data_IF_039886287823
#
_entry.id   IF_039886287823
#
_cell.length_a   1.000
_cell.length_b   1.000
_cell.length_c   1.000
_cell.angle_alpha   90.00
_cell.angle_beta   90.00
_cell.angle_gamma   90.00
#
_symmetry.space_group_name_H-M   'P 1'
#
loop_
_entity.id
_entity.type
_entity.pdbx_description
1 polymer ?
#
# COMPACT_ATOMS: atom_id res chain seq x y z
N UNK A 1 -11.97 4.60 -4.45
CA UNK A 1 -11.16 4.33 -3.98
C UNK A 1 -9.91 5.53 -3.91
N UNK A 2 -9.59 6.34 -3.06
CA UNK A 2 -8.77 7.06 -2.29
C UNK A 2 -7.69 6.79 -3.01
N UNK A 3 -6.33 7.17 -3.34
CA UNK A 3 -4.56 7.07 -3.57
C UNK A 3 -3.88 7.93 -2.73
N UNK A 4 -2.98 7.08 -2.34
CA UNK A 4 -1.77 8.02 -0.89
C UNK A 4 -0.56 7.41 -1.38
N UNK A 5 0.24 8.38 -2.16
CA UNK A 5 1.59 8.96 -2.83
C UNK A 5 2.82 8.27 -1.67
N UNK A 6 3.48 7.17 -1.46
CA UNK A 6 4.96 7.08 -0.69
C UNK A 6 5.84 8.24 -1.10
N UNK A 7 6.06 8.86 -0.39
CA UNK A 7 6.71 9.83 -0.05
C UNK A 7 8.49 9.32 0.76
N UNK A 8 9.35 9.19 0.46
CA UNK A 8 10.66 9.04 0.68
C UNK A 8 11.62 10.34 0.89
N UNK A 9 11.79 11.09 0.12
CA UNK A 9 12.15 12.36 -0.18
C UNK A 9 11.87 13.27 -1.26
N UNK A 10 12.66 14.52 -0.71
CA UNK A 10 11.80 15.96 -1.37
C UNK A 10 12.34 15.83 -2.82
N UNK A 11 13.11 14.79 -3.30
CA UNK A 11 13.73 14.82 -4.78
C UNK A 11 12.28 14.82 -5.77
N UNK A 12 11.19 14.46 -5.83
CA UNK A 12 10.12 14.56 -6.74
C UNK A 12 8.80 15.15 -5.74
N UNK A 13 8.53 16.16 -6.78
CA UNK A 13 7.56 16.90 -6.42
C UNK A 13 6.20 16.72 -6.13
N UNK A 14 5.95 15.24 -5.75
CA UNK A 14 4.30 14.86 -6.08
C UNK A 14 3.43 15.39 -5.07
N UNK A 15 3.63 16.22 -3.89
CA UNK A 15 2.71 17.11 -3.50
C UNK A 15 1.88 18.33 -4.44
N UNK A 16 2.91 18.77 -5.39
CA UNK A 16 2.08 19.22 -6.24
C UNK A 16 1.23 18.74 -7.06
N UNK A 17 0.76 17.18 -7.27
CA UNK A 17 -0.06 16.78 -7.77
C UNK A 17 -1.71 16.83 -6.63
N UNK A 18 -1.62 17.54 -5.98
CA UNK A 18 -2.24 17.16 -4.62
C UNK A 18 -3.22 16.33 -4.70
N UNK A 19 -2.54 15.24 -4.34
CA UNK A 19 -3.10 14.34 -3.97
C UNK A 19 -2.78 14.18 -1.89
N UNK A 20 -3.15 13.17 -1.71
CA UNK A 20 -2.73 12.70 -0.16
C UNK A 20 -1.46 12.03 -0.59
N UNK A 21 -0.84 12.25 0.30
CA UNK A 21 0.66 11.82 0.97
C UNK A 21 1.08 10.49 2.13
N UNK A 22 1.89 10.07 1.79
CA UNK A 22 2.04 9.15 3.00
C UNK A 22 3.75 9.25 2.86
N UNK A 23 4.05 9.07 4.45
CA UNK A 23 5.63 9.22 4.67
C UNK A 23 6.14 8.58 5.69
N UNK A 24 6.99 8.04 5.98
CA UNK A 24 7.82 7.22 7.35
C UNK A 24 8.45 8.03 7.90
N UNK A 25 7.81 7.89 9.28
CA UNK A 25 8.62 8.99 10.26
C UNK A 25 10.21 8.71 10.50
N UNK A 26 10.41 7.75 10.19
CA UNK A 26 11.70 7.74 10.18
C UNK A 26 12.81 8.16 9.42
N UNK A 27 12.42 8.76 8.55
CA UNK A 27 12.90 9.75 6.99
C UNK A 27 12.37 11.36 7.18
N UNK A 28 12.03 11.54 8.15
CA UNK A 28 11.05 12.97 8.14
C UNK A 28 11.06 13.55 9.80
N UNK A 29 11.46 15.26 10.08
CA UNK A 29 11.23 15.87 10.83
C UNK A 29 9.90 16.64 10.99
N UNK A 30 9.69 17.23 9.51
CA UNK A 30 8.73 18.33 9.00
C UNK A 30 8.05 17.99 7.28
N UNK A 31 6.69 18.66 7.80
CA UNK A 31 6.12 18.89 6.45
C UNK A 31 6.16 20.01 5.39
N UNK A 32 6.81 20.32 4.82
CA UNK A 32 6.30 21.44 3.47
C UNK A 32 5.66 21.26 2.50
N UNK A 33 4.36 20.46 3.08
CA UNK A 33 3.08 20.87 2.09
C UNK A 33 2.17 20.98 3.10
N UNK A 34 0.56 21.01 2.30
CA UNK A 34 -0.67 21.71 2.40
C UNK A 34 -1.23 20.37 2.47
N UNK A 35 -0.77 18.99 1.83
CA UNK A 35 -1.62 18.02 1.05
C UNK A 35 -2.35 17.55 2.72
N UNK A 36 -2.81 16.41 2.95
CA UNK A 36 -3.46 15.60 3.38
C UNK A 36 -2.59 14.58 3.69
N UNK A 37 -1.49 14.51 4.88
CA UNK A 37 -0.19 13.27 4.84
C UNK A 37 -0.81 12.15 6.19
N UNK A 38 -0.29 11.54 5.76
CA UNK A 38 -0.39 9.95 6.98
C UNK A 38 1.16 9.35 6.93
N UNK A 39 1.38 9.29 8.49
CA UNK A 39 2.42 8.89 9.07
C UNK A 39 2.47 7.42 8.96
N UNK A 40 3.58 6.38 8.29
CA UNK A 40 3.98 5.22 8.56
C UNK A 40 4.32 5.08 9.84
N UNK A 41 4.71 4.15 10.72
CA UNK A 41 5.56 4.31 11.43
C UNK A 41 7.15 3.83 11.77
N UNK A 42 6.94 2.81 10.49
CA UNK A 42 7.84 2.22 10.27
C UNK A 42 8.55 0.75 10.42
N UNK A 43 6.86 -0.40 10.93
CA UNK A 43 7.50 -1.97 11.15
C UNK A 43 7.60 -2.37 10.07
N UNK A 44 7.26 -2.40 9.12
CA UNK A 44 8.07 -3.02 7.92
C UNK A 44 9.68 -2.97 7.87
N UNK A 45 10.31 -1.70 8.20
CA UNK A 45 11.80 -1.28 8.23
C UNK A 45 12.19 -1.70 9.72
N UNK A 46 11.67 -1.67 10.47
CA UNK A 46 11.64 -2.84 11.82
C UNK A 46 12.24 -3.79 11.28
N UNK A 47 10.91 -4.79 10.99
CA UNK A 47 11.39 -5.86 10.57
C UNK A 47 12.39 -6.69 9.78
N UNK A 48 12.62 -5.72 8.65
CA UNK A 48 13.66 -6.28 7.57
C UNK A 48 15.08 -6.08 8.17
N UNK A 49 15.09 -4.81 8.57
CA UNK A 49 16.24 -3.99 9.13
C UNK A 49 16.71 -4.34 10.65
N UNK A 50 15.90 -5.23 11.30
CA UNK A 50 16.45 -5.23 12.81
C UNK A 50 16.66 -4.10 13.65
N UNK A 51 15.62 -2.68 13.05
CA UNK A 51 16.09 -1.96 13.99
C UNK A 51 14.92 -1.92 14.75
N UNK A 52 15.34 -1.76 16.23
CA UNK A 52 14.78 -1.25 17.74
C UNK A 52 14.41 0.20 17.36
N UNK A 53 12.65 0.54 17.44
CA UNK A 53 12.32 1.64 17.42
C UNK A 53 11.66 1.90 19.09
N UNK A 54 11.74 2.58 19.73
CA UNK A 54 10.73 2.92 20.67
C UNK A 54 9.67 3.64 20.42
N UNK A 55 8.70 3.03 21.11
CA UNK A 55 7.62 3.72 21.16
C UNK A 55 7.34 5.14 21.82
N UNK A 56 8.42 5.63 22.33
CA UNK A 56 8.37 7.31 22.86
C UNK A 56 9.31 8.44 21.75
N UNK A 57 10.08 7.64 20.97
CA UNK A 57 10.98 8.16 19.82
C UNK A 57 9.60 8.22 18.56
N UNK A 58 8.79 6.92 18.48
CA UNK A 58 7.55 7.47 17.46
C UNK A 58 6.88 8.13 17.87
N UNK A 59 6.42 8.79 19.35
CA UNK A 59 5.26 9.56 19.77
C UNK A 59 6.11 11.53 19.47
N UNK A 60 7.32 11.39 19.88
CA UNK A 60 7.96 12.51 19.37
C UNK A 60 8.15 12.89 18.08
N UNK A 61 8.22 11.84 17.07
CA UNK A 61 8.26 11.83 15.62
C UNK A 61 7.05 12.77 15.34
N UNK A 62 5.72 11.76 15.80
CA UNK A 62 4.59 12.09 15.14
C UNK A 62 4.20 13.85 15.42
N UNK A 63 4.55 13.76 16.79
CA UNK A 63 3.89 15.23 17.67
C UNK A 63 4.43 16.47 16.40
N UNK A 64 5.97 16.11 16.26
CA UNK A 64 6.70 16.96 15.30
C UNK A 64 5.81 16.98 14.05
N UNK A 65 5.77 15.89 13.17
CA UNK A 65 5.27 16.22 11.75
C UNK A 65 3.88 16.63 11.99
N UNK A 66 2.66 16.81 13.18
CA UNK A 66 1.40 17.06 12.73
C UNK A 66 0.54 17.22 11.35
N UNK A 67 0.22 15.19 11.64
CA UNK A 67 0.01 15.06 9.71
C UNK A 67 -1.55 14.53 10.54
N UNK A 68 -2.14 14.39 9.44
CA UNK A 68 -3.79 14.10 9.38
C UNK A 68 -4.06 12.60 9.98
N UNK A 69 -3.59 11.87 9.98
CA UNK A 69 -3.39 10.09 10.60
C UNK A 69 -2.04 9.56 10.55
N UNK A 70 -2.11 8.86 11.77
CA UNK A 70 -0.82 8.41 11.75
C UNK A 70 -0.77 6.64 11.50
N UNK A 71 -0.09 5.68 11.50
CA UNK A 71 -0.26 4.79 11.60
C UNK A 71 0.18 3.92 12.88
N UNK A 72 -0.38 3.15 13.55
CA UNK A 72 0.08 2.54 14.50
C UNK A 72 1.60 1.66 14.45
N UNK A 73 2.34 1.65 15.51
CA UNK A 73 3.62 1.34 15.69
C UNK A 73 3.44 -0.42 15.57
N UNK A 74 3.87 -1.55 15.07
CA UNK A 74 3.01 -2.76 14.64
C UNK A 74 4.22 -3.64 14.57
N UNK A 75 4.17 -4.88 15.22
CA UNK A 75 5.40 -5.71 14.65
C UNK A 75 4.59 -6.62 13.84
N UNK A 76 4.65 -7.07 12.29
CA UNK A 76 4.61 -7.53 11.35
C UNK A 76 5.05 -9.32 12.04
N UNK A 77 3.93 -9.75 11.82
CA UNK A 77 3.80 -11.23 11.91
C UNK A 77 4.18 -12.18 10.51
N UNK A 78 4.24 -13.40 10.59
CA UNK A 78 4.84 -14.40 9.46
C UNK A 78 2.81 -14.21 9.16
N UNK A 79 2.61 -14.65 7.50
CA UNK A 79 0.99 -14.95 7.47
C UNK A 79 0.58 -16.18 8.39
N UNK A 80 -0.57 -16.12 9.10
CA UNK A 80 -1.25 -17.13 9.41
C UNK A 80 -0.84 -17.44 11.14
N UNK A 81 -0.47 -16.39 11.49
CA UNK A 81 0.49 -16.49 12.78
C UNK A 81 -0.47 -15.55 14.03
N UNK A 82 -0.06 -15.71 14.90
CA UNK A 82 -1.15 -14.80 16.65
C UNK A 82 0.22 -13.09 16.10
N UNK A 83 -0.44 -12.40 16.31
CA UNK A 83 0.08 -10.83 16.53
C UNK A 83 0.68 -10.95 17.91
N UNK A 84 1.74 -10.09 17.59
CA UNK A 84 2.23 -9.67 19.20
C UNK A 84 0.79 -8.90 19.91
N UNK A 85 0.70 -9.31 21.44
CA UNK A 85 0.11 -8.12 21.98
C UNK A 85 0.66 -6.66 22.49
N UNK A 86 2.21 -6.44 21.95
CA UNK A 86 2.01 -5.48 22.00
C UNK A 86 2.14 -4.48 20.86
N UNK A 87 1.03 -5.15 19.75
CA UNK A 87 0.67 -4.40 18.94
C UNK A 87 -0.51 -3.09 19.55
N UNK A 88 -1.68 -4.36 20.33
CA UNK A 88 -2.68 -3.80 20.86
C UNK A 88 -2.02 -2.75 22.41
N UNK A 89 -1.36 -2.63 22.90
CA UNK A 89 -0.84 -2.29 23.53
C UNK A 89 -0.03 -0.64 23.19
N UNK A 90 0.70 -0.99 22.06
CA UNK A 90 1.22 -0.04 21.07
C UNK A 90 -0.28 0.95 21.08
N UNK A 91 -1.08 0.37 20.34
CA UNK A 91 -2.01 0.82 19.55
C UNK A 91 -2.73 1.69 20.80
N UNK A 92 -3.14 1.18 22.28
CA UNK A 92 -3.88 1.60 23.07
C UNK A 92 -3.27 3.06 23.20
N UNK A 93 -2.13 2.90 23.93
CA UNK A 93 -1.31 3.90 24.17
C UNK A 93 -0.88 5.46 23.21
N UNK A 94 -0.43 4.91 21.77
CA UNK A 94 -0.91 6.24 20.73
C UNK A 94 -2.15 6.75 20.74
N UNK A 95 -3.30 5.80 21.02
CA UNK A 95 -4.77 6.41 20.41
C UNK A 95 -4.96 7.16 22.09
N UNK A 96 -4.36 7.05 22.86
CA UNK A 96 -4.77 7.61 24.08
C UNK A 96 -3.93 9.12 23.94
N UNK A 97 -2.91 9.19 23.00
CA UNK A 97 -2.29 10.46 22.90
C UNK A 97 -2.36 11.24 21.78
N UNK A 98 -2.77 10.74 20.69
CA UNK A 98 -3.04 11.21 19.21
C UNK A 98 -4.64 11.78 18.96
N UNK A 99 -5.39 11.40 20.10
CA UNK A 99 -6.94 11.70 20.11
C UNK A 99 -7.66 11.21 19.02
N UNK A 100 -7.99 9.96 18.23
CA UNK A 100 -8.28 9.31 17.26
C UNK A 100 -7.66 9.39 16.00
N UNK A 101 -6.51 10.13 15.60
CA UNK A 101 -5.81 10.21 14.39
C UNK A 101 -4.87 8.86 14.58
N UNK A 102 -4.87 7.70 15.06
CA UNK A 102 -4.14 6.67 15.42
C UNK A 102 -4.91 5.22 13.87
N UNK A 103 -4.35 5.16 13.21
CA UNK A 103 -4.79 3.77 12.44
C UNK A 103 -4.22 2.63 12.84
N UNK A 104 -4.49 1.47 13.77
CA UNK A 104 -4.32 0.54 13.55
C UNK A 104 -4.11 -0.55 11.99
N UNK A 105 -3.29 -1.46 12.49
CA UNK A 105 -2.74 -2.43 11.34
C UNK A 105 -3.09 -4.00 11.93
N UNK A 106 -4.38 -4.17 10.68
CA UNK A 106 -4.48 -5.61 10.79
C UNK A 106 -3.34 -6.93 9.86
N UNK A 107 -2.89 -7.32 10.28
CA UNK A 107 -1.96 -8.07 9.06
C UNK A 107 -2.53 -9.59 9.01
N UNK A 108 -2.21 -10.58 7.81
CA UNK A 108 -2.37 -11.42 7.60
C UNK A 108 -2.52 -12.81 8.58
N UNK A 109 -3.28 -12.43 9.49
CA UNK A 109 -3.20 -13.41 10.96
C UNK A 109 -3.74 -14.74 10.86
N UNK A 110 -3.90 -15.51 11.39
CA UNK A 110 -4.89 -16.96 11.52
C UNK A 110 -6.49 -16.20 12.10
N UNK A 111 -7.61 -16.64 11.50
CA UNK A 111 -9.42 -16.54 11.54
C UNK A 111 -9.53 -15.81 12.28
N UNK A 112 -8.82 -16.72 13.86
CA UNK A 112 -8.94 -16.20 15.17
C UNK A 112 -8.95 -14.53 15.56
N UNK A 113 -7.57 -14.70 15.22
CA UNK A 113 -6.52 -13.53 15.69
C UNK A 113 -7.19 -12.32 14.71
N UNK A 114 -7.35 -12.64 13.70
CA UNK A 114 -7.88 -11.20 12.71
C UNK A 114 -9.57 -11.11 13.45
N UNK A 115 -10.46 -11.84 13.50
CA UNK A 115 -11.79 -11.67 14.46
C UNK A 115 -11.03 -10.70 15.99
N UNK A 116 -10.54 -11.47 17.08
CA UNK A 116 -9.83 -10.74 17.88
C UNK A 116 -9.52 -9.41 17.89
N UNK A 117 -8.58 -9.07 16.59
CA UNK A 117 -8.14 -7.91 16.01
C UNK A 117 -9.23 -6.54 16.02
N UNK A 118 -10.34 -7.16 14.96
CA UNK A 118 -11.17 -6.38 14.51
C UNK A 118 -12.04 -5.99 15.62
N UNK A 119 -12.35 -6.97 16.50
CA UNK A 119 -13.41 -6.58 17.96
C UNK A 119 -12.87 -5.69 19.06
N UNK A 120 -11.37 -5.89 19.06
CA UNK A 120 -10.68 -4.88 19.92
C UNK A 120 -10.55 -3.67 19.09
N UNK A 121 -10.48 -3.63 18.05
CA UNK A 121 -9.76 -2.12 17.00
C UNK A 121 -11.21 -1.21 17.23
N UNK A 122 -12.59 -1.89 16.95
CA UNK A 122 -13.52 -1.40 16.44
C UNK A 122 -14.32 -0.71 17.19
N UNK A 123 -13.88 -1.27 18.60
CA UNK A 123 -14.39 0.21 19.76
C UNK A 123 -14.06 1.18 19.81
N UNK A 124 -12.92 1.16 19.47
CA UNK A 124 -11.54 3.02 19.70
C UNK A 124 -12.11 3.58 18.21
N UNK A 125 -11.89 2.75 16.88
CA UNK A 125 -11.67 3.67 15.59
C UNK A 125 -12.63 2.56 14.33
N UNK A 126 -13.08 3.51 13.06
CA UNK A 126 -13.72 3.76 12.14
C UNK A 126 -12.85 3.27 11.07
N UNK A 127 -11.19 2.94 11.24
CA UNK A 127 -10.54 3.05 10.47
C UNK A 127 -9.05 2.10 11.06
N UNK A 128 -9.02 1.08 9.87
CA UNK A 128 -7.78 0.01 9.91
C UNK A 128 -7.21 0.31 8.54
N UNK A 129 -5.71 -0.04 8.79
CA UNK A 129 -5.18 -0.38 7.82
C UNK A 129 -4.71 -1.83 7.49
N UNK A 130 -5.04 -2.46 6.18
CA UNK A 130 -4.78 -4.05 6.31
C UNK A 130 -3.31 -4.38 5.32
N UNK A 131 -2.35 -4.44 6.55
CA UNK A 131 -0.65 -4.88 5.91
C UNK A 131 -0.72 -6.40 5.59
N UNK A 132 0.19 -6.43 5.04
CA UNK A 132 0.73 -8.09 4.83
C UNK A 132 0.49 -8.96 2.77
N UNK A 133 0.10 -7.39 2.18
CA UNK A 133 0.41 -7.64 0.61
C UNK A 133 1.91 -7.58 0.00
N UNK A 134 2.65 -7.18 1.46
CA UNK A 134 4.46 -6.40 0.98
C UNK A 134 4.77 -6.94 1.90
N UNK A 135 5.51 -8.37 1.94
CA UNK A 135 6.65 -8.64 2.16
C UNK A 135 7.46 -9.87 0.84
N UNK A 136 8.78 -9.50 0.96
CA UNK A 136 9.66 -10.61 -0.60
C UNK A 136 8.62 -12.00 0.09
N UNK A 137 8.41 -12.29 1.02
CA UNK A 137 7.50 -14.07 0.87
C UNK A 137 6.55 -14.58 0.07
N UNK A 138 5.60 -12.95 -0.93
CA UNK A 138 4.67 -13.19 -1.52
C UNK A 138 5.17 -13.44 -2.84
N UNK A 139 6.35 -14.43 -2.86
CA UNK A 139 6.76 -14.27 -4.47
C UNK A 139 6.51 -15.84 -4.66
N UNK A 140 6.01 -16.56 -4.30
CA UNK A 140 5.41 -17.57 -4.23
C UNK A 140 4.03 -17.64 -4.34
N UNK A 141 3.30 -17.74 -5.74
CA UNK A 141 1.91 -17.63 -6.12
C UNK A 141 0.95 -17.94 -5.22
N UNK A 142 0.58 -18.75 -4.10
CA UNK A 142 -0.40 -19.35 -3.22
C UNK A 142 -0.31 -18.05 -1.66
N UNK A 143 0.70 -17.55 -1.89
CA UNK A 143 0.71 -16.05 -1.09
C UNK A 143 0.14 -15.15 -1.30
N UNK A 144 -0.05 -14.63 -2.87
CA UNK A 144 -0.83 -14.01 -3.42
C UNK A 144 -2.62 -13.82 -2.88
N UNK A 145 -2.87 -15.02 -2.96
CA UNK A 145 -4.46 -15.66 -2.89
C UNK A 145 -4.83 -15.54 -1.06
N UNK A 146 -3.99 -16.30 -0.73
CA UNK A 146 -3.89 -16.23 0.80
C UNK A 146 -4.21 -14.78 1.54
N UNK A 147 -3.20 -13.20 0.92
CA UNK A 147 -3.83 -11.95 1.56
C UNK A 147 -5.02 -11.40 0.94
N UNK A 148 -5.68 -12.01 -0.29
CA UNK A 148 -6.89 -11.52 -0.88
C UNK A 148 -8.09 -12.35 0.12
N UNK A 149 -8.00 -13.58 0.20
CA UNK A 149 -8.72 -14.22 0.94
C UNK A 149 -8.91 -13.44 2.53
N UNK A 150 -7.87 -13.28 3.16
CA UNK A 150 -7.60 -12.60 4.45
C UNK A 150 -8.16 -11.11 4.45
N UNK A 151 -7.98 -10.39 3.18
CA UNK A 151 -8.80 -9.32 3.17
C UNK A 151 -10.26 -9.14 3.54
N UNK A 152 -10.73 -9.98 2.55
CA UNK A 152 -12.15 -10.38 2.41
C UNK A 152 -12.68 -10.61 3.46
N UNK A 153 -12.09 -11.65 4.38
CA UNK A 153 -12.35 -12.14 5.77
C UNK A 153 -12.62 -10.29 6.66
N UNK A 154 -11.30 -9.74 6.98
CA UNK A 154 -11.45 -8.18 7.30
C UNK A 154 -12.63 -7.18 6.82
N UNK A 155 -12.78 -6.88 5.63
CA UNK A 155 -13.94 -6.56 4.90
C UNK A 155 -15.05 -7.10 4.95
N UNK A 156 -15.23 -7.92 5.01
CA UNK A 156 -16.52 -9.30 5.30
C UNK A 156 -16.77 -8.30 7.02
N UNK A 157 -16.05 -9.06 8.06
CA UNK A 157 -16.40 -8.11 9.54
C UNK A 157 -15.83 -6.91 9.68
N UNK A 158 -15.22 -6.44 9.33
CA UNK A 158 -14.78 -4.80 9.47
C UNK A 158 -16.08 -3.70 8.84
N UNK A 159 -16.88 -2.79 9.73
CA UNK A 159 -17.66 -2.23 9.42
C UNK A 159 -17.52 -0.60 8.88
N UNK A 160 -16.06 -0.17 9.10
CA UNK A 160 -15.39 1.26 8.66
C UNK A 160 -14.69 1.45 7.73
N UNK A 161 -13.70 1.92 7.83
CA UNK A 161 -12.73 2.41 6.26
C UNK A 161 -11.43 0.84 6.67
N UNK A 162 -11.20 0.96 5.31
CA UNK A 162 -10.30 -0.30 5.03
C UNK A 162 -9.11 0.70 4.11
N UNK A 163 -8.12 1.44 4.62
CA UNK A 163 -6.82 1.67 4.07
C UNK A 163 -5.84 0.09 3.05
N UNK A 164 -5.61 -0.20 1.85
CA UNK A 164 -4.93 -1.41 2.08
C UNK A 164 -3.09 -1.00 1.78
N UNK A 165 -2.58 -1.25 2.82
CA UNK A 165 -1.29 -1.03 2.46
C UNK A 165 -0.15 -1.64 1.26
N UNK A 166 0.22 -0.63 0.57
CA UNK A 166 0.84 -1.04 -0.72
C UNK A 166 0.21 -1.16 -2.05
N UNK A 167 -0.90 -1.31 -2.01
CA UNK A 167 -1.74 -1.79 -3.02
C UNK A 167 -2.27 -0.74 -4.29
N UNK A 168 -1.44 0.33 -4.32
CA UNK A 168 -2.12 1.54 -4.95
C UNK A 168 -1.69 1.19 -6.89
N UNK A 169 -1.18 0.63 -7.20
CA UNK A 169 -1.15 -0.23 -8.68
C UNK A 169 -2.63 -0.19 -9.31
N UNK A 170 -2.93 0.25 -10.69
CA UNK A 170 -3.86 0.13 -11.21
C UNK A 170 -4.94 -1.41 -10.99
N UNK A 171 -3.87 -2.63 -11.21
CA UNK A 171 -4.26 -3.77 -11.06
C UNK A 171 -4.34 -4.34 -9.92
N UNK A 172 -3.68 -3.82 -8.71
CA UNK A 172 -4.02 -3.91 -6.84
C UNK A 172 -5.30 -3.59 -6.62
N UNK A 173 -5.73 -2.30 -7.09
CA UNK A 173 -6.92 -2.06 -6.70
C UNK A 173 -7.87 -2.14 -7.66
N UNK A 174 -7.83 -3.30 -8.42
CA UNK A 174 -8.81 -3.87 -9.36
C UNK A 174 -9.23 -5.11 -8.48
N UNK A 175 -8.02 -5.53 -7.43
CA UNK A 175 -8.18 -6.99 -6.61
C UNK A 175 -8.65 -6.65 -5.18
N UNK A 176 -8.70 -5.56 -4.79
CA UNK A 176 -8.97 -4.63 -3.42
C UNK A 176 -10.41 -3.48 -3.63
N UNK A 177 -10.96 -3.88 -4.89
CA UNK A 177 -11.97 -3.12 -5.55
C UNK A 177 -12.80 -2.36 -4.03
N UNK A 178 -13.32 -3.37 -3.26
CA UNK A 178 -13.93 -2.94 -1.85
C UNK A 178 -13.08 -2.00 -0.97
N UNK A 179 -11.74 -1.62 -0.94
CA UNK A 179 -11.00 -0.88 -0.15
C UNK A 179 -11.42 0.58 0.00
N UNK A 180 -11.41 1.24 0.79
CA UNK A 180 -11.74 2.83 0.82
C UNK A 180 -10.23 3.27 0.48
N UNK A 181 -9.27 2.65 0.66
CA UNK A 181 -7.87 3.84 0.12
C UNK A 181 -6.66 3.17 -0.09
N UNK A 182 -5.80 3.15 -0.93
CA UNK A 182 -4.18 2.33 -0.92
C UNK A 182 -3.37 3.35 -1.17
N UNK A 183 -2.22 3.10 -0.85
CA UNK A 183 -0.51 3.61 -0.49
C UNK A 183 0.11 2.86 -1.80
N UNK A 184 1.22 4.06 -2.12
CA UNK A 184 2.19 3.54 -3.31
C UNK A 184 3.38 4.08 -3.51
N UNK A 185 4.69 3.54 -2.93
CA UNK A 185 5.37 4.55 -3.62
C UNK A 185 6.48 3.99 -4.62
N UNK A 186 5.71 3.26 -5.80
CA UNK A 186 6.45 2.24 -6.86
C UNK A 186 6.40 3.19 -8.04
N UNK A 187 5.86 4.29 -8.40
CA UNK A 187 5.79 5.31 -8.94
C UNK A 187 7.58 5.80 -9.30
N UNK A 188 8.53 5.96 -8.11
CA UNK A 188 9.56 6.28 -7.55
C UNK A 188 10.35 5.52 -8.22
N UNK A 189 10.28 4.25 -7.83
CA UNK A 189 11.48 3.01 -8.00
C UNK A 189 11.29 2.71 -9.15
N UNK A 190 9.88 2.75 -9.97
CA UNK A 190 10.43 2.53 -11.61
C UNK A 190 10.87 3.99 -11.93
N UNK A 191 10.82 4.87 -11.81
CA UNK A 191 11.37 6.08 -12.65
C UNK A 191 12.72 6.50 -12.42
N UNK A 192 13.38 5.81 -11.48
CA UNK A 192 15.01 5.54 -11.06
C UNK A 192 15.36 4.49 -11.57
N UNK A 193 14.40 3.12 -11.78
CA UNK A 193 15.07 1.79 -12.65
C UNK A 193 15.08 2.04 -14.31
N UNK A 194 14.47 3.54 -15.00
CA UNK A 194 14.39 3.82 -16.41
C UNK A 194 12.83 3.19 -16.58
N UNK A 195 12.40 3.09 -15.66
CA UNK A 195 10.44 2.64 -16.26
C UNK A 195 9.60 3.48 -16.22
N UNK A 196 8.85 3.69 -16.94
CA UNK A 196 7.40 4.17 -16.59
C UNK A 196 6.21 3.41 -17.28
N UNK A 197 5.75 3.87 -16.69
CA UNK A 197 3.92 2.79 -16.46
C UNK A 197 2.85 3.91 -18.02
N UNK A 198 2.51 2.32 -18.55
CA UNK A 198 2.03 2.74 -19.97
C UNK A 198 0.37 2.68 -19.41
N UNK A 199 -0.38 3.39 -19.17
CA UNK A 199 -1.71 2.83 -18.99
C UNK A 199 -2.65 1.70 -19.62
N UNK A 200 -2.82 0.72 -18.77
CA UNK A 200 -3.93 -0.38 -19.29
C UNK A 200 -2.82 -1.86 -19.33
N UNK A 201 -1.24 -0.76 -19.65
CA UNK A 201 -0.33 -1.95 -20.36
C UNK A 201 1.14 -2.60 -19.35
N UNK A 202 0.99 -1.81 -17.82
CA UNK A 202 1.86 -2.00 -16.87
C UNK A 202 3.42 -1.38 -17.47
N UNK A 203 4.42 -1.51 -16.89
CA UNK A 203 5.87 -1.11 -17.30
C UNK A 203 6.49 -1.45 -18.34
N UNK A 204 7.19 -0.32 -18.67
CA UNK A 204 7.83 -0.47 -19.87
C UNK A 204 9.69 0.04 -19.75
N UNK A 205 10.72 -0.35 -20.46
CA UNK A 205 11.79 0.43 -19.85
C UNK A 205 12.14 1.31 -21.47
N UNK A 206 12.66 2.98 -21.15
CA UNK A 206 12.69 3.54 -22.07
C UNK A 206 14.03 4.11 -22.13
N UNK A 207 14.66 3.95 -20.76
CA UNK A 207 16.14 4.10 -20.39
C UNK A 207 17.24 3.80 -21.74
N UNK A 208 18.00 4.63 -21.54
CA UNK A 208 19.61 4.38 -22.74
C UNK A 208 20.11 3.38 -22.85
N UNK A 209 20.55 2.96 -21.46
CA UNK A 209 21.46 1.83 -20.95
C UNK A 209 20.70 0.34 -21.20
N UNK A 210 22.23 0.06 -21.73
CA UNK A 210 21.29 -1.82 -22.54
C UNK A 210 21.01 -2.73 -20.74
N UNK A 211 19.52 -3.38 -21.33
CA UNK A 211 19.25 -3.86 -20.52
C UNK A 211 19.60 -5.00 -19.56
N UNK A 212 20.13 -5.48 -18.81
CA UNK A 212 20.57 -6.80 -17.93
C UNK A 212 19.44 -7.61 -17.36
N UNK A 213 18.39 -7.38 -17.64
CA UNK A 213 17.26 -8.13 -16.70
C UNK A 213 15.95 -8.03 -17.34
N UNK A 214 14.97 -8.44 -17.24
CA UNK A 214 13.90 -8.57 -18.30
C UNK A 214 12.62 -8.01 -18.11
N UNK A 215 12.91 -6.72 -18.07
CA UNK A 215 12.15 -5.60 -18.69
C UNK A 215 11.75 -5.17 -20.20
N UNK A 216 10.57 -5.12 -20.73
CA UNK A 216 10.62 -5.07 -21.75
C UNK A 216 10.55 -3.18 -21.99
N UNK A 217 11.15 -3.23 -23.26
CA UNK A 217 11.67 -1.75 -23.58
C UNK A 217 9.93 -1.41 -24.35
N UNK A 218 9.87 -0.19 -24.18
CA UNK A 218 8.60 0.78 -24.83
C UNK A 218 8.54 0.41 -26.37
N UNK A 219 7.84 0.58 -27.19
CA UNK A 219 7.85 0.18 -28.76
C UNK A 219 6.78 1.89 -28.84
N UNK A 220 7.21 2.75 -30.02
CA UNK A 220 6.48 3.17 -29.88
C UNK A 220 4.88 3.46 -29.99
N UNK A 221 4.35 3.04 -30.65
CA UNK A 221 2.64 2.65 -29.75
C UNK A 221 2.80 2.84 -28.52
N UNK A 222 3.06 2.08 -27.46
CA UNK A 222 3.29 2.57 -26.21
C UNK A 222 3.44 3.47 -25.74
N UNK A 223 4.76 4.15 -26.03
CA UNK A 223 4.81 5.66 -25.78
C UNK A 223 3.78 6.55 -26.33
N UNK A 224 2.81 6.28 -27.20
CA UNK A 224 2.29 7.03 -28.22
C UNK A 224 0.95 7.26 -27.08
N UNK A 225 0.41 5.50 -26.63
CA UNK A 225 -0.36 5.27 -25.79
C UNK A 225 -0.28 6.63 -24.21
N UNK A 226 1.21 6.33 -23.71
CA UNK A 226 1.37 7.53 -22.85
C UNK A 226 0.93 8.59 -22.94
N UNK A 227 1.91 9.38 -24.43
CA UNK A 227 1.62 10.25 -24.76
C UNK A 227 0.16 11.24 -24.59
N UNK A 228 -0.37 10.26 -25.00
CA UNK A 228 -2.03 10.83 -25.78
C UNK A 228 -2.65 10.71 -24.18
N UNK A 229 -2.22 9.79 -23.05
CA UNK A 229 -3.05 9.69 -22.00
C UNK A 229 -2.58 11.15 -21.26
N UNK A 230 -1.32 11.05 -21.12
CA UNK A 230 -0.51 12.47 -20.41
C UNK A 230 -1.63 13.92 -20.80
N UNK A 231 -1.69 13.91 -22.28
CA UNK A 231 -2.31 15.25 -23.09
C UNK A 231 -3.93 15.40 -22.34
N UNK A 232 -4.57 14.09 -22.83
CA UNK A 232 -5.95 13.85 -22.69
C UNK A 232 -6.30 13.90 -20.78
N UNK A 233 -5.54 13.49 -19.87
CA UNK A 233 -5.63 13.87 -18.49
C UNK A 233 -5.06 15.09 -17.73
N UNK A 234 -4.65 15.98 -18.78
CA UNK A 234 -3.67 17.44 -18.64
C UNK A 234 -2.92 17.42 -17.69
N UNK A 235 -1.79 15.95 -17.95
CA UNK A 235 -0.57 16.11 -17.06
C UNK A 235 0.02 17.74 -16.67
N UNK A 236 0.41 18.17 -15.64
CA UNK A 236 1.00 19.23 -15.42
C UNK A 236 2.21 19.76 -15.50
N UNK A 237 3.10 18.94 -15.67
CA UNK A 237 4.76 18.70 -15.96
C UNK A 237 4.98 18.51 -17.23
N UNK A 238 6.44 19.19 -17.72
CA UNK A 238 6.78 18.71 -18.79
C UNK A 238 7.27 17.28 -19.01
N UNK A 239 7.26 16.54 -20.06
CA UNK A 239 7.49 15.10 -20.57
C UNK A 239 8.91 15.14 -20.69
N UNK A 240 9.61 14.43 -19.80
CA UNK A 240 11.20 13.79 -20.46
C UNK A 240 11.25 12.55 -19.61
N UNK A 241 11.51 11.17 -20.66
CA UNK A 241 11.81 9.97 -20.54
C UNK A 241 13.12 9.71 -20.52
N UNK A 242 13.95 10.74 -20.44
CA UNK A 242 15.52 10.86 -20.14
C UNK A 242 15.97 11.20 -18.61
N UNK A 243 15.35 11.96 -17.68
CA UNK A 243 15.26 12.29 -16.62
C UNK A 243 14.80 11.32 -15.57
N UNK A 244 14.92 10.67 -14.71
CA UNK A 244 14.07 9.63 -13.37
C UNK A 244 13.19 10.46 -12.55
N UNK A 245 13.57 11.78 -12.68
CA UNK A 245 12.48 12.76 -11.66
C UNK A 245 10.89 12.51 -12.31
N UNK A 246 11.51 13.50 -13.27
CA UNK A 246 9.83 12.86 -14.40
C UNK A 246 9.42 11.75 -14.74
N UNK A 247 10.30 10.69 -15.26
CA UNK A 247 9.69 9.64 -15.26
C UNK A 247 8.54 9.20 -13.81
N UNK A 248 9.20 9.63 -12.77
CA UNK A 248 8.53 9.05 -11.80
C UNK A 248 7.28 10.32 -11.43
N UNK A 249 7.47 11.51 -12.09
CA UNK A 249 6.03 12.03 -11.91
C UNK A 249 4.83 11.83 -12.69
N UNK A 250 5.09 11.38 -14.18
CA UNK A 250 4.51 10.81 -15.18
C UNK A 250 3.83 9.26 -14.34
N UNK A 251 4.65 8.43 -13.76
CA UNK A 251 4.25 7.03 -13.41
C UNK A 251 3.13 7.74 -11.84
N UNK A 252 3.51 8.28 -11.16
CA UNK A 252 2.51 8.71 -10.30
C UNK A 252 1.63 9.58 -10.68
N UNK A 253 1.31 10.38 -11.74
CA UNK A 253 0.18 10.73 -12.63
C UNK A 253 -0.76 9.62 -13.56
N UNK A 254 0.24 8.73 -13.72
CA UNK A 254 -0.29 7.33 -14.41
C UNK A 254 -0.92 6.11 -13.18
N UNK A 255 -0.84 6.48 -12.29
CA UNK A 255 -0.87 5.69 -10.69
C UNK A 255 -2.22 6.47 -10.39
N UNK A 256 -2.15 7.60 -10.56
CA UNK A 256 -3.48 8.60 -9.86
C UNK A 256 -4.64 8.72 -10.89
N UNK A 257 -4.30 8.35 -12.39
CA UNK A 257 -5.37 8.80 -13.12
C UNK A 257 -5.76 7.68 -14.31
N UNK A 258 -5.27 6.57 -14.43
CA UNK A 258 -4.99 5.61 -15.10
C UNK A 258 -5.93 3.97 -14.46
N UNK A 259 -6.64 3.27 -15.33
CA UNK A 259 -7.76 1.90 -14.93
C UNK A 259 -6.64 1.14 -15.28
N UNK A 260 -7.08 -0.25 -14.79
CA UNK A 260 -6.69 -1.35 -15.24
C UNK A 260 -8.16 -2.35 -15.48
N UNK A 261 -7.87 -2.58 -17.48
CA UNK A 261 -8.86 -3.02 -17.95
C UNK A 261 -8.48 -4.42 -18.33
N UNK A 262 -7.55 -5.15 -18.26
CA UNK A 262 -7.60 -6.83 -18.36
C UNK A 262 -7.85 -7.62 -17.27
N UNK A 263 -8.46 -8.58 -17.39
CA UNK A 263 -8.84 -9.80 -17.42
C UNK A 263 -7.68 -10.53 -16.30
N UNK A 264 -7.61 -10.77 -15.74
CA UNK A 264 -6.90 -11.61 -14.12
C UNK A 264 -7.46 -12.75 -13.36
N UNK A 265 -6.97 -13.42 -13.12
CA UNK A 265 -7.85 -14.69 -12.19
C UNK A 265 -7.74 -14.11 -11.45
N UNK A 266 -6.52 -13.27 -10.58
CA UNK A 266 -6.40 -13.12 -9.20
C UNK A 266 -7.90 -12.19 -9.10
N UNK A 267 -8.21 -11.37 -9.90
CA UNK A 267 -9.62 -10.31 -9.74
C UNK A 267 -10.74 -10.83 -10.04
N UNK A 268 -10.48 -12.53 -10.57
CA UNK A 268 -11.88 -13.14 -10.52
C UNK A 268 -12.25 -13.79 -9.05
N UNK A 269 -11.03 -14.19 -8.41
CA UNK A 269 -11.08 -14.94 -7.61
C UNK A 269 -11.20 -13.93 -6.31
N UNK A 270 -10.82 -12.24 -6.38
CA UNK A 270 -11.05 -11.44 -5.46
C UNK A 270 -12.84 -11.11 -5.33
N UNK A 271 -13.47 -10.84 -6.66
CA UNK A 271 -14.87 -10.58 -6.84
C UNK A 271 -15.56 -11.87 -6.53
N UNK A 272 -15.18 -12.87 -6.61
CA UNK A 272 -15.42 -14.67 -6.15
C UNK A 272 -15.70 -14.17 -4.73
N UNK A 273 -14.31 -14.40 -4.04
CA UNK A 273 -14.40 -13.96 -2.41
C UNK A 273 -15.64 -12.70 -2.08
N UNK A 274 -15.86 -12.09 -2.46
CA UNK A 274 -16.95 -10.50 -1.95
C UNK A 274 -18.57 -11.11 -1.82
N UNK A 275 -18.47 -12.09 -2.41
CA UNK A 275 -19.70 -12.55 -2.30
C UNK A 275 -20.02 -13.98 -1.47
N UNK A 276 -19.09 -14.16 -0.61
CA UNK A 276 -18.57 -15.26 0.12
C UNK A 276 -19.45 -15.22 1.15
N UNK A 277 -19.82 -15.77 2.18
CA UNK A 277 -19.93 -15.65 3.94
C UNK A 277 -19.05 -16.20 4.68
N UNK A 278 -18.96 -15.37 6.21
CA UNK A 278 -17.80 -14.75 7.08
C UNK A 278 -17.37 -16.70 6.98
N UNK A 279 -18.42 -17.72 7.00
CA UNK A 279 -17.88 -19.24 7.29
C UNK A 279 -16.95 -19.17 6.16
N UNK A 280 -17.23 -19.51 5.21
CA UNK A 280 -17.09 -19.68 3.76
C UNK A 280 -15.56 -18.91 3.63
N UNK A 281 -15.47 -18.04 3.68
CA UNK A 281 -13.88 -16.96 3.77
C UNK A 281 -12.94 -17.37 4.80
N UNK A 282 -13.61 -17.92 6.19
CA UNK A 282 -12.09 -18.21 6.80
C UNK A 282 -12.33 -19.64 6.50
N UNK A 283 -13.10 -20.78 6.21
CA UNK A 283 -12.79 -21.80 5.30
C UNK A 283 -11.60 -21.89 4.69
N UNK A 284 -11.68 -20.86 3.33
CA UNK A 284 -10.68 -20.68 2.63
C UNK A 284 -9.67 -20.34 3.04
N UNK A 285 -9.37 -18.81 3.72
CA UNK A 285 -8.21 -19.34 4.84
C UNK A 285 -7.71 -20.00 5.45
N UNK A 286 -8.22 -20.60 6.07
CA UNK A 286 -7.32 -21.74 6.58
C UNK A 286 -6.74 -22.86 6.06
N UNK A 287 -7.60 -23.17 4.85
CA UNK A 287 -7.32 -23.94 3.87
C UNK A 287 -5.99 -23.28 3.26
N UNK A 288 -5.63 -22.05 2.61
CA UNK A 288 -4.61 -21.80 2.35
C UNK A 288 -3.70 -21.27 3.01
N UNK A 289 -3.77 -21.42 5.06
CA UNK A 289 -2.82 -21.13 5.64
C UNK A 289 -2.05 -22.65 5.71
N UNK A 290 -2.99 -23.70 5.86
CA UNK A 290 -2.63 -25.30 5.86
C UNK A 290 -1.46 -25.37 5.15
N UNK A 291 -1.63 -24.95 3.33
CA UNK A 291 -1.06 -25.25 2.42
C UNK A 291 0.47 -24.18 2.15
N UNK A 292 0.12 -23.48 3.34
CA UNK A 292 1.44 -22.60 3.13
C UNK A 292 2.72 -23.11 4.39
N UNK A 293 2.33 -23.57 4.93
CA UNK A 293 3.01 -24.54 6.10
C UNK A 293 3.75 -25.82 5.39
N UNK A 294 3.12 -26.58 4.65
CA UNK A 294 3.89 -27.17 3.58
C UNK A 294 4.97 -26.98 2.80
#
# INVERSE_FOLDING_TARGET
>A
MKIILGIPDLKIPVWELKSPLMINQLNWNELNWKNETWVDSGGYQIMVKGIKVDLQKVIEKYKLLDATRYMSLDIPTKPCQKPSELNYKHFEYLYSVFDKKIIPVIHAYDTDSIKKAVDFYSQYTDIVAFGGIVPPTLNRSGNKKLAVAMYHLVRKIWRGSIHVLGAGSPFMRKVYFNADSVDTSTYRVKGIHGMVLIPGKGERYVGERKIIWRARRANEAELETLLTFLDKTHYPFTVRLDNWIDRSLINAWVLLNSEYEIEHPLIKYSRYLDNQTEEELEDEVNELCMRTTL
#
